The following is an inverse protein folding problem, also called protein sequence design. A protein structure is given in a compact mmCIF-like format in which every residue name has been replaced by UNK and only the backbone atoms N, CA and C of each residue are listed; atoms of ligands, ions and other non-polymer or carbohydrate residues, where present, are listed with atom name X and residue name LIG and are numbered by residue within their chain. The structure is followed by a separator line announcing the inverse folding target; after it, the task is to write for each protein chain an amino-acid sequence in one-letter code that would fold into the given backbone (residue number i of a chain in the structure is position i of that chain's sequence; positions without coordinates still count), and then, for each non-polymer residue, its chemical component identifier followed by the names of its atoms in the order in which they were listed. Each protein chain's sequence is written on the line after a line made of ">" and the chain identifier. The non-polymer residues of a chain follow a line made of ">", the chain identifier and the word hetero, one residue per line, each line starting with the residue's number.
data_IF_701948260288
#
_entry.id   IF_701948260288
#
_cell.length_a   1.000
_cell.length_b   1.000
_cell.length_c   1.000
_cell.angle_alpha   90.00
_cell.angle_beta   90.00
_cell.angle_gamma   90.00
#
_symmetry.space_group_name_H-M   'P 1'
#
loop_
_entity.id
_entity.type
_entity.pdbx_description
1 polymer ?
#
# COMPACT_ATOMS: atom_id res chain seq x y z
N UNK A 1 11.77 -16.47 -7.40
CA UNK A 1 10.75 -14.96 -7.85
C UNK A 1 10.34 -14.74 -6.64
N UNK A 2 10.11 -15.51 -5.93
CA UNK A 2 9.27 -14.86 -4.47
C UNK A 2 10.22 -13.53 -3.45
N UNK A 3 11.16 -14.07 -3.94
CA UNK A 3 12.10 -12.82 -3.28
C UNK A 3 11.56 -10.82 -3.70
N UNK A 4 11.94 -11.54 -4.90
CA UNK A 4 11.42 -9.97 -6.22
C UNK A 4 10.05 -9.73 -5.81
N UNK A 5 9.19 -10.85 -5.87
CA UNK A 5 7.64 -10.38 -5.70
C UNK A 5 7.45 -9.82 -4.34
N UNK A 6 7.68 -10.05 -3.44
CA UNK A 6 7.80 -9.98 -1.79
C UNK A 6 8.52 -8.59 -1.57
N UNK A 7 9.41 -8.19 -2.14
CA UNK A 7 10.31 -6.67 -2.11
C UNK A 7 9.58 -5.71 -3.15
N UNK A 8 8.64 -5.92 -4.16
CA UNK A 8 7.97 -5.35 -4.88
C UNK A 8 7.11 -4.75 -4.29
N UNK A 9 6.14 -6.18 -3.21
CA UNK A 9 5.09 -6.08 -2.11
C UNK A 9 5.54 -4.64 -1.61
N UNK A 10 6.60 -4.52 -0.99
CA UNK A 10 6.89 -3.72 0.35
C UNK A 10 7.08 -2.19 -0.42
N UNK A 11 7.88 -2.23 -1.45
CA UNK A 11 7.73 -0.67 -2.02
C UNK A 11 6.64 -0.47 -2.60
N UNK A 12 5.75 -1.30 -3.32
CA UNK A 12 4.14 -0.66 -3.21
C UNK A 12 3.40 -0.43 -2.22
N UNK A 13 3.69 -0.92 -0.85
CA UNK A 13 3.15 -0.39 0.04
C UNK A 13 3.60 0.86 0.98
N UNK A 14 4.73 0.34 0.11
CA UNK A 14 5.80 2.31 1.12
C UNK A 14 5.61 3.05 0.23
N UNK A 15 4.97 2.72 -1.32
CA UNK A 15 4.43 4.03 -2.27
C UNK A 15 2.57 4.71 -1.40
N UNK A 16 1.80 3.63 -1.12
CA UNK A 16 0.69 3.85 -0.54
C UNK A 16 1.00 4.55 0.81
N UNK A 17 1.79 4.42 1.40
CA UNK A 17 1.83 5.19 2.97
C UNK A 17 2.54 6.46 2.49
N UNK A 18 3.19 7.01 1.81
CA UNK A 18 3.61 8.03 1.15
C UNK A 18 2.73 9.01 1.08
N UNK A 19 1.43 8.97 0.22
CA UNK A 19 0.37 9.41 -0.07
C UNK A 19 -0.93 9.25 0.46
N UNK A 20 -0.54 8.29 1.80
CA UNK A 20 -1.82 8.56 3.05
C UNK A 20 -1.09 10.03 3.90
N UNK A 21 -0.02 9.51 3.80
CA UNK A 21 0.99 11.12 4.69
C UNK A 21 0.60 12.43 3.74
N UNK A 22 1.06 12.51 2.66
CA UNK A 22 0.60 13.73 1.87
C UNK A 22 -1.07 14.25 1.86
N UNK A 23 -1.87 12.79 1.43
CA UNK A 23 -3.35 13.63 1.97
C UNK A 23 -3.22 14.10 3.31
N UNK A 24 -2.94 13.08 4.20
CA UNK A 24 -2.93 13.88 5.63
C UNK A 24 -2.68 15.03 6.06
N UNK A 25 -1.36 15.66 5.66
CA UNK A 25 -0.67 16.89 5.57
C UNK A 25 -1.21 18.27 4.67
N UNK A 26 -2.39 18.10 3.63
CA UNK A 26 -3.07 18.84 3.11
C UNK A 26 -4.86 18.86 3.58
N UNK A 27 -4.89 17.44 4.48
CA UNK A 27 -6.22 17.55 4.81
C UNK A 27 -6.24 17.17 6.11
N UNK A 28 -5.73 17.32 7.63
CA UNK A 28 -6.02 17.17 9.12
C UNK A 28 -7.04 17.32 9.39
N UNK A 29 -8.01 17.63 8.87
CA UNK A 29 -9.73 16.87 9.67
C UNK A 29 -10.00 15.45 8.75
N UNK A 30 -9.11 15.16 8.28
CA UNK A 30 -9.46 13.69 8.02
C UNK A 30 -8.64 12.82 9.04
N UNK A 31 -7.85 12.97 9.63
CA UNK A 31 -6.47 12.64 10.24
C UNK A 31 -7.20 11.49 11.52
N UNK A 32 -8.57 11.67 11.32
CA UNK A 32 -9.09 10.50 12.86
C UNK A 32 -9.93 9.47 11.92
N UNK A 33 -9.62 9.46 11.30
CA UNK A 33 -10.54 8.78 9.50
C UNK A 33 -9.44 7.93 9.58
N UNK A 34 -8.58 8.60 9.07
CA UNK A 34 -7.19 7.56 7.94
C UNK A 34 -6.16 7.01 8.92
N UNK A 35 -5.94 7.65 10.46
CA UNK A 35 -4.87 7.05 10.99
C UNK A 35 -4.89 5.70 11.00
N UNK A 36 -5.83 4.92 11.42
CA UNK A 36 -5.99 3.46 11.75
C UNK A 36 -6.07 2.94 10.15
N UNK A 37 -6.43 3.46 8.83
CA UNK A 37 -6.32 3.02 7.84
C UNK A 37 -4.58 3.13 7.61
N UNK A 38 -3.75 3.79 7.81
CA UNK A 38 -2.66 4.32 7.77
C UNK A 38 -1.62 3.16 8.13
N UNK A 39 -2.06 2.67 9.53
CA UNK A 39 -1.29 1.72 10.68
C UNK A 39 -1.70 0.55 10.40
N UNK A 40 -2.92 -0.13 9.56
CA UNK A 40 -2.66 -1.10 8.47
C UNK A 40 -2.15 -1.41 7.31
N UNK A 41 -2.01 -0.37 6.64
CA UNK A 41 -1.08 -0.50 5.76
C UNK A 41 0.46 -0.55 6.18
N UNK A 42 0.71 0.08 7.01
CA UNK A 42 2.22 -0.07 7.54
C UNK A 42 2.56 -1.64 8.06
N UNK A 43 1.46 -2.27 8.80
CA UNK A 43 1.98 -3.50 9.34
C UNK A 43 1.81 -4.47 7.96
N UNK A 44 0.80 -4.21 6.84
CA UNK A 44 0.84 -4.97 5.61
C UNK A 44 2.66 -4.84 4.89
N UNK A 45 3.27 -3.51 5.48
CA UNK A 45 4.72 -3.34 4.71
C UNK A 45 5.62 -4.20 5.37
N UNK A 46 5.96 -3.92 6.46
CA UNK A 46 6.04 -4.79 7.73
C UNK A 46 6.20 -6.39 7.39
N UNK A 47 4.81 -7.08 7.09
CA UNK A 47 4.94 -8.01 7.05
C UNK A 47 5.45 -8.82 5.76
N UNK A 48 5.24 -7.65 4.64
CA UNK A 48 6.21 -7.70 3.36
C UNK A 48 7.87 -8.12 3.77
N UNK A 49 8.42 -7.33 4.83
CA UNK A 49 9.70 -7.36 5.07
C UNK A 49 10.64 -8.56 6.13
N UNK A 50 9.43 -8.58 6.82
CA UNK A 50 9.51 -9.67 8.04
C UNK A 50 10.08 -11.17 7.52
N UNK A 51 9.76 -10.91 6.41
CA UNK A 51 9.61 -12.99 5.88
C UNK A 51 10.42 -12.79 4.30
N UNK A 52 11.56 -11.66 4.38
CA UNK A 52 12.35 -11.52 3.82
C UNK A 52 13.85 -11.70 4.66
N UNK A 53 13.62 -11.82 5.97
CA UNK A 53 14.46 -12.86 7.18
C UNK A 53 15.07 -14.14 6.70
N UNK A 54 15.47 -14.17 5.66
CA UNK A 54 16.41 -15.28 6.07
C UNK A 54 18.04 -14.80 6.05
N UNK A 55 18.86 -15.52 7.53
CA UNK A 55 19.84 -14.89 7.87
C UNK A 55 21.33 -15.13 6.51
N UNK A 56 21.34 -14.25 5.39
CA UNK A 56 22.48 -14.29 4.79
C UNK A 56 22.24 -13.71 3.90
N UNK A 57 22.75 -12.20 3.75
CA UNK A 57 23.00 -11.71 2.94
C UNK A 57 22.99 -10.01 2.71
N UNK A 58 24.30 -9.73 3.30
CA UNK A 58 24.75 -8.06 3.02
C UNK A 58 24.30 -8.23 1.61
N UNK A 59 23.56 -6.67 1.74
CA UNK A 59 23.79 -5.87 0.26
C UNK A 59 23.30 -4.58 0.43
N UNK A 60 23.99 -3.57 -0.13
CA UNK A 60 23.67 -2.17 0.20
C UNK A 60 22.30 -1.37 -0.10
N UNK A 61 21.63 -0.38 0.56
CA UNK A 61 20.63 0.34 -0.21
C UNK A 61 21.32 1.01 -1.05
N UNK A 62 20.66 1.30 -2.01
CA UNK A 62 20.51 2.00 -3.15
C UNK A 62 19.42 2.34 -3.34
N UNK A 63 19.09 3.61 -3.02
CA UNK A 63 17.77 4.05 -3.21
C UNK A 63 18.21 4.64 -4.90
N UNK A 64 17.18 3.57 -5.58
CA UNK A 64 16.63 3.97 -7.12
C UNK A 64 15.03 4.44 -6.69
N UNK A 65 14.86 5.99 -6.13
CA UNK A 65 13.97 6.28 -6.52
C UNK A 65 13.68 6.35 -7.96
N UNK A 66 12.62 5.44 -8.31
CA UNK A 66 12.08 6.21 -9.62
C UNK A 66 11.04 7.33 -9.06
N UNK A 67 10.92 8.04 -10.22
CA UNK A 67 9.65 9.06 -9.92
C UNK A 67 8.69 8.46 -9.70
N UNK A 68 8.03 8.26 -8.99
CA UNK A 68 6.70 8.38 -8.46
C UNK A 68 6.43 9.05 -8.41
N UNK A 69 5.42 9.94 -9.59
CA UNK A 69 4.62 11.17 -9.89
C UNK A 69 4.68 11.81 -8.65
N UNK A 70 4.84 12.85 -7.95
CA UNK A 70 4.92 13.66 -6.21
C UNK A 70 2.63 13.52 -6.60
N UNK A 71 2.31 12.38 -5.39
CA UNK A 71 0.97 12.68 -5.40
C UNK A 71 0.60 13.86 -5.58
N UNK A 72 -0.19 14.52 -6.59
CA UNK A 72 -0.88 15.42 -6.79
C UNK A 72 -2.57 14.86 -5.80
N UNK A 73 -2.00 15.73 -4.74
CA UNK A 73 -3.33 15.61 -3.84
C UNK A 73 -4.23 16.69 -3.89
N UNK A 74 -5.81 16.57 -4.62
CA UNK A 74 -6.95 17.18 -5.02
C UNK A 74 -6.95 18.23 -3.96
N UNK A 75 -6.95 19.52 -4.01
CA UNK A 75 -7.63 20.29 -3.23
C UNK A 75 -8.79 19.75 -2.10
N UNK A 76 -9.85 18.92 -2.85
CA UNK A 76 -11.15 19.06 -2.34
C UNK A 76 -10.50 17.67 -1.45
N UNK A 77 -11.24 17.27 -0.22
CA UNK A 77 -10.77 16.47 0.49
C UNK A 77 -12.17 14.89 -0.17
N UNK A 78 -13.03 15.36 -0.82
CA UNK A 78 -13.44 14.26 -1.57
C UNK A 78 -13.02 13.79 -2.89
N UNK A 79 -12.19 14.27 -3.55
CA UNK A 79 -11.08 13.92 -4.58
C UNK A 79 -10.04 13.47 -4.10
N UNK A 80 -9.41 13.78 -3.08
CA UNK A 80 -8.62 13.21 -2.41
C UNK A 80 -8.92 11.92 -2.40
N UNK A 81 -9.62 11.60 -0.99
CA UNK A 81 -10.19 10.45 -0.91
C UNK A 81 -10.70 9.42 -1.79
N UNK A 82 -10.86 9.86 -2.84
CA UNK A 82 -11.99 9.15 -4.17
C UNK A 82 -10.17 8.52 -4.83
N UNK A 83 -9.31 9.76 -5.15
CA UNK A 83 -7.44 9.26 -5.43
C UNK A 83 -6.97 8.23 -4.60
N UNK A 84 -7.49 8.07 -3.38
CA UNK A 84 -6.92 7.22 -1.99
C UNK A 84 -7.35 6.11 -2.26
N UNK A 85 -8.59 6.29 -2.35
CA UNK A 85 -9.37 5.03 -3.12
C UNK A 85 -9.21 4.14 -4.29
N UNK A 86 -9.05 5.01 -5.11
CA UNK A 86 -8.76 4.40 -6.43
C UNK A 86 -7.07 3.97 -6.53
N UNK A 87 -6.09 4.32 -5.50
CA UNK A 87 -4.66 4.21 -5.60
C UNK A 87 -4.56 2.87 -4.94
N UNK A 88 -5.76 2.65 -3.70
CA UNK A 88 -5.45 1.07 -2.66
C UNK A 88 -6.09 -0.35 -3.68
N UNK A 89 -7.42 -0.17 -4.66
CA UNK A 89 -7.81 -0.78 -5.23
C UNK A 89 -6.89 -0.99 -6.54
N UNK A 90 -6.52 0.23 -6.97
CA UNK A 90 -5.24 -0.54 -8.03
C UNK A 90 -4.15 -1.22 -7.58
N UNK A 91 -3.77 -0.98 -6.61
CA UNK A 91 -2.87 -1.72 -5.33
C UNK A 91 -3.29 -3.09 -5.42
N UNK A 92 -4.19 -3.36 -4.75
CA UNK A 92 -5.19 -4.71 -4.69
C UNK A 92 -5.37 -5.46 -6.32
N UNK A 93 -5.57 -4.83 -7.21
CA UNK A 93 -5.49 -5.82 -8.21
C UNK A 93 -4.06 -5.70 -8.74
N UNK A 94 -3.30 -5.32 -8.33
CA UNK A 94 -1.91 -5.39 -8.65
C UNK A 94 -1.49 -6.95 -8.18
N UNK A 95 -2.01 -6.66 -6.81
CA UNK A 95 -1.44 -8.17 -5.66
C UNK A 95 -2.00 -9.11 -6.25
N UNK A 96 -3.84 -8.59 -6.53
CA UNK A 96 -4.41 -10.15 -7.15
C UNK A 96 -3.47 -10.71 -8.59
N UNK A 97 -2.94 -10.21 -9.02
CA UNK A 97 -2.58 -10.82 -10.72
C UNK A 97 -0.99 -11.50 -9.87
N UNK A 98 -0.13 -10.65 -9.02
CA UNK A 98 0.72 -11.04 -8.85
C UNK A 98 0.83 -12.84 -7.98
N UNK A 99 -0.39 -12.65 -7.39
CA UNK A 99 -1.06 -14.14 -6.71
C UNK A 99 -1.29 -15.45 -7.60
N UNK A 100 -1.39 -14.73 -9.12
CA UNK A 100 -0.95 -16.32 -10.02
C UNK A 100 0.38 -16.83 -9.98
N UNK A 101 1.47 -15.82 -10.14
CA UNK A 101 3.29 -16.11 -10.00
C UNK A 101 3.76 -16.75 -9.03
N UNK A 102 3.24 -16.68 -7.81
CA UNK A 102 3.84 -16.89 -6.51
C UNK A 102 3.21 -18.42 -5.96
N UNK A 103 4.09 -19.31 -5.05
CA UNK A 103 2.99 -20.31 -4.58
C UNK A 103 3.27 -20.41 -2.79
N UNK A 104 2.21 -20.63 -2.28
CA UNK A 104 2.58 -21.09 -0.88
C UNK A 104 1.75 -19.96 -0.19
N UNK A 105 2.55 -19.23 0.98
CA UNK A 105 2.38 -18.37 2.00
C UNK A 105 2.47 -17.12 1.66
N UNK A 106 3.20 -16.67 0.71
CA UNK A 106 3.51 -15.39 -0.02
C UNK A 106 2.35 -15.59 -0.64
N UNK A 107 1.45 -16.39 -1.86
CA UNK A 107 0.13 -16.15 -2.32
C UNK A 107 -1.20 -15.93 -0.88
N UNK A 108 -1.39 -16.72 0.04
CA UNK A 108 -2.35 -16.20 0.94
C UNK A 108 -2.14 -14.74 1.30
N UNK A 109 -0.52 -14.61 1.52
CA UNK A 109 -0.06 -13.11 2.15
C UNK A 109 -1.29 -12.07 1.55
N UNK A 110 -0.71 -12.08 -0.08
CA UNK A 110 -1.02 -11.00 -0.99
C UNK A 110 -2.53 -11.20 -0.91
N UNK A 111 -3.43 -12.15 -1.11
CA UNK A 111 -4.50 -12.46 -1.02
C UNK A 111 -5.15 -11.77 0.39
N UNK A 112 -4.76 -11.69 1.43
CA UNK A 112 -5.71 -11.42 2.58
C UNK A 112 -5.21 -9.59 2.08
N UNK A 113 -3.87 -9.09 2.17
CA UNK A 113 -3.65 -8.21 1.78
C UNK A 113 -4.31 -7.13 0.85
N UNK A 114 -4.63 -8.01 -0.22
CA UNK A 114 -5.53 -7.33 -1.41
C UNK A 114 -6.98 -7.23 -1.02
N UNK A 115 -7.52 -8.48 -0.51
CA UNK A 115 -8.87 -8.32 0.17
C UNK A 115 -8.69 -6.79 1.13
N UNK A 116 -8.25 -6.51 2.00
CA UNK A 116 -8.11 -5.55 3.16
C UNK A 116 -7.81 -4.13 2.39
N UNK A 117 -7.26 -4.11 1.31
CA UNK A 117 -7.02 -2.87 0.29
C UNK A 117 -8.09 -2.69 -0.16
N UNK A 118 -9.02 -3.78 -0.85
CA UNK A 118 -10.21 -3.32 -1.65
C UNK A 118 -11.47 -2.87 -0.28
N UNK A 119 -11.21 -3.60 1.45
CA UNK A 119 -12.34 -2.91 2.06
C UNK A 119 -12.00 -1.68 2.49
N UNK A 120 -10.70 -1.27 2.39
CA UNK A 120 -10.09 0.07 2.46
C UNK A 120 -10.84 1.31 1.29
N UNK A 121 -10.44 0.93 0.01
CA UNK A 121 -10.96 1.46 -1.01
C UNK A 121 -12.80 1.62 -0.69
N UNK A 122 -13.44 0.52 -0.36
CA UNK A 122 -15.17 0.71 -0.30
C UNK A 122 -15.60 1.01 0.85
N UNK A 123 -14.39 1.51 2.03
CA UNK A 123 -14.83 2.57 3.28
C UNK A 123 -14.58 3.88 3.02
N UNK A 124 -12.90 4.19 2.38
CA UNK A 124 -13.03 5.49 1.50
C UNK A 124 -13.63 6.05 0.88
N UNK A 125 -14.98 5.80 -0.03
CA UNK A 125 -15.72 5.48 -0.84
C UNK A 125 -17.29 5.55 0.06
N UNK A 126 -17.46 4.96 0.68
CA UNK A 126 -18.92 4.85 1.36
C UNK A 126 -18.83 5.95 2.34
N UNK A 127 -17.61 6.21 2.64
CA UNK A 127 -17.45 7.38 3.73
C UNK A 127 -17.88 8.99 3.09
N UNK A 128 -18.02 8.83 1.97
CA UNK A 128 -18.53 9.87 1.09
C UNK A 128 -20.06 10.24 1.40
N UNK A 129 -20.74 9.43 1.54
CA UNK A 129 -22.19 9.58 1.15
C UNK A 129 -23.10 9.86 2.64
#
# INVERSE_FOLDING_TARGET
>A
MCARARARAARDSRGLLRQYDAVLAVHPALAERLRPLRAEVAAHAAAFEEGTASPKATGSPSPTASPSASPTVPADEKSALASLAAAERSLADQRARALLDVPGELARLLAGVAAAGAGHAYLLTKGDR
#
